data_IF_019108431585
#
_entry.id   IF_019108431585
#
_cell.length_a   1.000
_cell.length_b   1.000
_cell.length_c   1.000
_cell.angle_alpha   90.00
_cell.angle_beta   90.00
_cell.angle_gamma   90.00
#
_symmetry.space_group_name_H-M   'P 1'
#
loop_
_entity.id
_entity.type
_entity.pdbx_description
1 polymer ?
#
# COMPACT_ATOMS: atom_id res chain seq x y z
N UNK A 1 -0.54 -15.04 8.33
CA UNK A 1 0.23 -14.20 7.21
C UNK A 1 0.24 -14.92 6.07
N UNK A 2 -0.80 -14.25 4.86
CA UNK A 2 -0.98 -14.82 3.60
C UNK A 2 -0.10 -14.33 2.88
N UNK A 3 0.55 -14.61 1.81
CA UNK A 3 1.69 -14.14 0.63
C UNK A 3 1.51 -14.89 -0.55
N UNK A 4 0.96 -14.71 -1.04
CA UNK A 4 0.56 -14.87 -2.52
C UNK A 4 1.93 -15.01 -3.43
N UNK A 5 2.02 -15.47 -4.34
CA UNK A 5 3.15 -15.63 -5.36
C UNK A 5 2.86 -14.93 -6.23
N UNK A 6 1.47 -14.50 -6.74
CA UNK A 6 1.48 -13.35 -8.54
C UNK A 6 1.89 -11.73 -8.01
N UNK A 7 2.36 -11.54 -6.72
CA UNK A 7 2.50 -10.23 -6.11
C UNK A 7 3.91 -10.04 -5.63
N UNK A 8 4.54 -8.96 -6.23
CA UNK A 8 5.87 -8.31 -5.75
C UNK A 8 5.83 -7.18 -4.73
N UNK A 9 6.40 -7.62 -3.20
CA UNK A 9 6.63 -6.99 -2.19
C UNK A 9 7.71 -5.97 -2.03
N UNK A 10 7.47 -5.20 -0.93
CA UNK A 10 8.19 -4.07 -0.61
C UNK A 10 9.38 -4.66 0.38
N UNK A 11 10.06 -3.82 1.31
CA UNK A 11 10.32 -4.55 2.38
C UNK A 11 9.30 -3.22 3.86
N UNK A 12 8.85 -2.41 3.14
CA UNK A 12 8.11 -1.58 4.06
C UNK A 12 6.75 -2.11 3.98
N UNK A 13 6.43 -3.86 3.40
CA UNK A 13 5.12 -4.05 3.58
C UNK A 13 4.01 -3.80 2.60
N UNK A 14 3.88 -2.99 1.32
CA UNK A 14 3.29 -2.80 0.10
C UNK A 14 3.44 -3.94 -0.89
N UNK A 15 2.55 -4.43 -1.57
CA UNK A 15 2.62 -5.09 -2.44
C UNK A 15 1.91 -4.50 -4.15
N UNK A 16 2.48 -4.98 -5.06
CA UNK A 16 2.21 -4.68 -6.43
C UNK A 16 1.96 -5.71 -6.98
N UNK A 17 0.18 -5.84 -7.64
CA UNK A 17 -0.20 -6.58 -8.61
C UNK A 17 -0.23 -5.90 -10.30
N UNK A 18 0.70 -6.25 -11.17
CA UNK A 18 0.79 -5.74 -12.64
C UNK A 18 -0.44 -6.70 -13.23
N UNK A 19 -1.30 -5.93 -14.10
CA UNK A 19 -2.66 -6.41 -14.46
C UNK A 19 -2.56 -5.24 -15.70
N UNK A 20 -2.86 -6.08 -17.14
CA UNK A 20 -3.25 -5.17 -18.29
C UNK A 20 -2.98 -3.92 -18.51
N UNK A 21 -1.45 -3.65 -18.15
CA UNK A 21 -0.58 -2.80 -18.39
C UNK A 21 -1.03 -1.42 -17.21
N UNK A 22 -1.94 -2.20 -16.06
CA UNK A 22 -1.75 -0.89 -15.05
C UNK A 22 -1.36 -1.70 -13.70
N UNK A 23 -1.11 -1.24 -12.27
CA UNK A 23 -0.93 -1.27 -11.00
C UNK A 23 -1.79 -1.34 -10.20
N UNK A 24 -2.37 -2.45 -9.40
CA UNK A 24 -2.48 -2.33 -8.80
C UNK A 24 -2.29 -2.64 -7.33
N UNK A 25 -2.40 -1.51 -6.32
CA UNK A 25 -1.50 -1.88 -5.21
C UNK A 25 -1.91 -1.57 -3.76
N UNK A 26 -0.87 -2.43 -2.71
CA UNK A 26 -1.87 -2.61 -1.33
C UNK A 26 -1.14 -2.77 -0.24
N UNK A 27 -1.41 -2.79 0.99
CA UNK A 27 -0.62 -3.66 1.78
C UNK A 27 -0.50 -5.08 2.53
N UNK A 28 0.55 -5.82 2.67
CA UNK A 28 0.78 -6.96 2.77
C UNK A 28 -0.50 -7.81 4.33
N UNK A 29 -0.57 -8.69 3.95
CA UNK A 29 -1.34 -9.48 5.39
C UNK A 29 -0.91 -8.92 6.69
N UNK A 30 0.73 -8.99 6.78
CA UNK A 30 1.17 -8.42 8.44
C UNK A 30 1.00 -6.84 8.04
N UNK A 31 1.19 -6.13 7.17
CA UNK A 31 0.43 -4.43 7.85
C UNK A 31 -0.49 -4.48 8.32
N UNK A 32 -1.65 -5.36 7.90
CA UNK A 32 -2.81 -5.00 8.28
C UNK A 32 -2.79 -5.35 9.71
N UNK A 33 -2.31 -6.63 9.88
CA UNK A 33 -2.06 -7.02 11.48
C UNK A 33 -1.69 -6.49 11.88
N UNK A 34 -0.81 -5.64 12.20
CA UNK A 34 0.33 -4.47 12.96
C UNK A 34 -0.74 -3.44 12.52
N UNK A 35 -1.48 -2.97 12.10
CA UNK A 35 -2.19 -1.51 12.12
C UNK A 35 -3.53 -1.89 12.88
N UNK A 36 -3.77 -3.12 12.56
CA UNK A 36 -4.82 -3.67 13.77
C UNK A 36 -6.32 -3.49 12.75
N UNK A 37 -7.37 -2.96 13.54
CA UNK A 37 -8.92 -1.97 13.58
C UNK A 37 -8.31 -0.92 12.70
N UNK A 38 -7.97 -1.22 11.05
CA UNK A 38 -8.61 -0.11 10.00
C UNK A 38 -9.42 0.74 10.17
N UNK A 39 -10.05 1.84 9.93
CA UNK A 39 -11.30 2.77 10.38
C UNK A 39 -10.72 3.75 9.19
N UNK A 40 -9.97 4.25 8.62
CA UNK A 40 -9.91 5.21 7.74
C UNK A 40 -8.13 4.96 6.75
N UNK A 41 -8.58 5.21 5.42
CA UNK A 41 -8.00 5.23 4.29
C UNK A 41 -8.02 6.52 3.64
N UNK A 42 -6.81 7.43 3.66
CA UNK A 42 -6.62 8.76 2.80
C UNK A 42 -5.98 8.23 1.53
N UNK A 43 -6.92 8.28 0.70
CA UNK A 43 -6.43 7.98 -0.98
C UNK A 43 -5.91 8.90 -1.72
N UNK A 44 -5.21 8.63 -2.30
CA UNK A 44 -4.10 9.80 -3.54
C UNK A 44 -5.53 10.72 -4.76
N UNK A 45 -5.66 11.63 -4.96
CA UNK A 45 -6.66 12.41 -5.52
C UNK A 45 -5.92 11.43 -7.11
N UNK A 46 -7.13 11.12 -7.88
CA UNK A 46 -6.95 10.60 -9.14
C UNK A 46 -5.95 11.51 -10.80
N UNK A 47 -5.24 10.89 -10.72
CA UNK A 47 -4.04 11.98 -11.67
C UNK A 47 -2.86 12.27 -10.78
N UNK A 48 -2.87 11.92 -9.53
CA UNK A 48 -1.19 12.24 -9.02
C UNK A 48 -0.26 11.44 -9.12
N UNK A 49 0.54 11.90 -9.74
CA UNK A 49 1.82 11.22 -9.61
C UNK A 49 2.53 11.03 -9.08
N UNK A 50 3.31 10.31 -8.63
CA UNK A 50 4.50 9.49 -7.09
C UNK A 50 5.78 9.22 -7.99
N UNK A 51 7.21 9.31 -7.34
CA UNK A 51 7.93 8.59 -7.33
C UNK A 51 7.95 7.15 -6.61
N UNK A 52 8.67 6.19 -7.04
CA UNK A 52 8.73 5.06 -5.81
C UNK A 52 9.35 5.62 -4.76
N UNK A 53 8.76 5.50 -3.62
CA UNK A 53 9.01 5.37 -1.99
C UNK A 53 8.24 6.72 -1.17
N UNK A 54 7.42 7.69 -2.14
CA UNK A 54 7.00 8.97 -2.27
C UNK A 54 5.98 8.10 -1.37
N UNK A 55 5.21 8.91 0.02
CA UNK A 55 4.36 8.55 0.93
C UNK A 55 2.90 8.86 -0.44
N UNK A 56 2.01 8.03 -0.37
CA UNK A 56 1.16 8.53 -1.64
C UNK A 56 -0.31 8.17 -0.69
N UNK A 57 -0.41 7.82 0.59
CA UNK A 57 -1.36 7.39 0.83
C UNK A 57 -1.52 6.76 2.61
N UNK A 58 -2.20 7.58 3.32
CA UNK A 58 -2.30 7.54 5.00
C UNK A 58 -3.81 6.30 5.12
N UNK A 59 -2.87 5.37 5.94
CA UNK A 59 -4.08 4.25 6.48
C UNK A 59 -3.86 4.33 8.38
N UNK A 60 -5.36 4.56 8.41
CA UNK A 60 -5.36 4.60 10.16
C UNK A 60 -6.42 3.41 10.53
N UNK A 61 -5.71 3.33 11.82
CA UNK A 61 -6.46 2.70 12.74
C UNK A 61 -6.82 3.49 13.95
N UNK A 62 -7.51 2.14 14.80
CA UNK A 62 -8.00 3.24 16.45
C UNK A 62 -6.32 3.21 17.30
N UNK A 63 -5.88 3.15 16.62
CA UNK A 63 -4.56 2.78 17.48
C UNK A 63 -3.00 4.26 17.06
N UNK A 64 -3.33 3.66 15.71
CA UNK A 64 -2.03 4.60 15.15
C UNK A 64 -2.89 5.11 13.52
N UNK A 65 -1.60 6.11 13.23
CA UNK A 65 -1.88 6.35 11.23
C UNK A 65 -0.34 6.08 10.70
N UNK A 66 -0.01 5.53 9.87
CA UNK A 66 0.52 5.11 8.84
C UNK A 66 1.14 5.55 7.61
N UNK A 67 1.56 6.28 6.89
CA UNK A 67 1.89 6.69 5.65
C UNK A 67 2.30 5.14 4.95
N UNK A 68 1.57 5.07 3.87
CA UNK A 68 1.88 4.29 2.66
C UNK A 68 2.94 4.73 1.41
N UNK A 69 3.72 4.21 1.21
CA UNK A 69 4.56 4.47 0.19
C UNK A 69 4.48 3.82 -1.57
N UNK A 70 4.82 4.29 -2.44
CA UNK A 70 4.42 4.01 -3.64
C UNK A 70 5.92 3.32 -3.59
N UNK A 71 5.34 1.76 -4.57
CA UNK A 71 6.02 0.69 -4.42
C UNK A 71 6.96 1.17 -5.73
N UNK A 72 6.23 1.43 -6.87
CA UNK A 72 6.78 2.26 -8.18
C UNK A 72 6.26 3.65 -8.15
N UNK A 73 7.19 4.40 -9.60
CA UNK A 73 7.04 5.40 -10.05
C UNK A 73 5.78 5.35 -11.05
N UNK A 74 4.66 6.73 -10.83
CA UNK A 74 3.43 6.49 -11.94
C UNK A 74 2.72 7.20 -11.38
#
# INVERSE_FOLDING_TARGET
MNIPENLKYTESHEWVLTSDGEFVVGISDFAQHELTDIVFVDLPEVGSEFSAKDACCVVESTKIAADIYAPVSG
#
